data_IF_402065191338
#
_entry.id   IF_402065191338
#
_cell.length_a   1.000
_cell.length_b   1.000
_cell.length_c   1.000
_cell.angle_alpha   90.00
_cell.angle_beta   90.00
_cell.angle_gamma   90.00
#
_symmetry.space_group_name_H-M   'P 1'
#
loop_
_entity.id
_entity.type
_entity.pdbx_description
1 polymer ?
#
# COMPACT_ATOMS: atom_id res chain seq x y z
N UNK A 1 -10.90 -8.38 -2.15
CA UNK A 1 -11.18 -9.35 -3.64
C UNK A 1 -12.47 -9.24 -4.30
N UNK A 2 -13.43 -9.78 -3.61
CA UNK A 2 -14.60 -9.72 -4.32
C UNK A 2 -15.71 -8.73 -4.87
N UNK A 3 -15.52 -7.87 -3.80
CA UNK A 3 -16.09 -6.38 -4.03
C UNK A 3 -15.19 -5.57 -5.02
N UNK A 4 -14.14 -5.81 -4.92
CA UNK A 4 -13.24 -4.98 -6.02
C UNK A 4 -13.72 -5.35 -7.82
N UNK A 5 -13.43 -6.72 -7.62
CA UNK A 5 -13.72 -7.12 -9.01
C UNK A 5 -15.36 -7.47 -9.61
N UNK A 6 -16.13 -7.06 -8.45
CA UNK A 6 -17.64 -7.09 -8.81
C UNK A 6 -17.87 -5.15 -9.22
N UNK A 7 -17.32 -4.58 -8.68
CA UNK A 7 -16.98 -2.86 -9.12
C UNK A 7 -16.00 -2.97 -10.52
N UNK A 8 -15.49 -3.49 -10.75
CA UNK A 8 -14.88 -3.58 -12.41
C UNK A 8 -15.85 -3.57 -13.34
N UNK A 9 -16.06 -4.91 -12.91
CA UNK A 9 -17.02 -6.01 -14.01
C UNK A 9 -18.23 -4.98 -14.13
N UNK A 10 -18.82 -4.24 -12.98
CA UNK A 10 -19.65 -3.74 -13.44
C UNK A 10 -19.81 -2.05 -13.68
N UNK A 11 -18.15 -1.67 -14.18
CA UNK A 11 -17.54 -0.78 -15.30
C UNK A 11 -17.76 0.33 -14.49
N UNK A 12 -17.52 0.44 -13.08
CA UNK A 12 -16.93 1.47 -12.10
C UNK A 12 -15.53 1.80 -12.90
N UNK A 13 -15.41 3.09 -12.31
CA UNK A 13 -14.22 3.78 -12.32
C UNK A 13 -13.34 3.50 -11.52
N UNK A 14 -12.16 2.20 -10.99
CA UNK A 14 -12.13 1.64 -10.27
C UNK A 14 -10.13 2.30 -9.53
N UNK A 15 -9.81 2.67 -9.26
CA UNK A 15 -8.84 3.33 -8.33
C UNK A 15 -8.26 2.46 -7.49
N UNK A 16 -6.83 1.86 -7.23
CA UNK A 16 -6.50 1.69 -6.37
C UNK A 16 -5.33 2.33 -5.91
N UNK A 17 -5.04 2.69 -4.46
CA UNK A 17 -3.86 3.75 -3.81
C UNK A 17 -3.03 2.36 -2.62
N UNK A 18 -1.63 2.20 -3.24
CA UNK A 18 -0.79 1.19 -1.99
C UNK A 18 0.09 2.33 -1.30
N UNK A 19 -0.78 2.60 -0.03
CA UNK A 19 -0.35 3.64 1.11
C UNK A 19 1.46 3.87 1.02
N UNK A 20 1.81 2.52 0.98
CA UNK A 20 3.27 1.92 1.18
C UNK A 20 4.08 1.32 0.47
N UNK A 21 5.33 1.06 0.16
CA UNK A 21 5.81 0.05 -0.38
C UNK A 21 5.99 -0.79 -0.02
N UNK A 22 5.54 -1.77 1.38
CA UNK A 22 5.66 -2.51 1.38
C UNK A 22 7.13 -3.53 1.47
N UNK A 23 8.00 -2.91 1.66
CA UNK A 23 9.39 -3.32 1.29
C UNK A 23 9.76 -4.20 2.52
N UNK A 24 9.59 -3.99 3.62
CA UNK A 24 10.15 -4.63 4.77
C UNK A 24 9.17 -6.13 4.99
N UNK A 25 7.85 -6.16 3.96
CA UNK A 25 7.37 -7.59 4.05
C UNK A 25 8.34 -8.50 3.19
N UNK A 26 8.80 -7.93 2.49
CA UNK A 26 9.55 -9.08 1.17
C UNK A 26 10.60 -9.64 2.32
N UNK A 27 10.63 -10.82 2.61
CA UNK A 27 12.22 -12.01 2.80
C UNK A 27 13.06 -12.06 2.02
N UNK A 28 14.61 -12.09 2.30
CA UNK A 28 15.46 -11.59 1.53
C UNK A 28 15.49 -12.92 0.58
N UNK A 29 15.20 -14.21 0.54
CA UNK A 29 14.74 -15.53 -0.26
C UNK A 29 14.17 -15.31 -1.31
N UNK A 30 13.49 -14.11 -0.90
CA UNK A 30 12.53 -13.60 -2.39
C UNK A 30 13.54 -12.87 -3.45
N UNK A 31 13.83 -12.09 -2.51
CA UNK A 31 14.79 -11.06 -3.38
C UNK A 31 16.04 -12.20 -4.23
N UNK A 32 16.68 -12.75 -3.58
CA UNK A 32 17.69 -13.57 -4.02
C UNK A 32 16.80 -14.50 -5.44
N UNK A 33 15.42 -15.31 -4.87
CA UNK A 33 14.48 -16.03 -5.84
C UNK A 33 14.56 -14.82 -7.53
N UNK A 34 13.94 -13.48 -6.91
CA UNK A 34 14.09 -12.69 -8.22
C UNK A 34 15.27 -12.66 -8.78
N UNK A 35 16.37 -12.07 -8.53
CA UNK A 35 17.53 -12.02 -8.75
C UNK A 35 18.43 -13.01 -9.73
N UNK A 36 18.60 -14.00 -8.97
CA UNK A 36 18.28 -15.44 -9.75
C UNK A 36 17.74 -15.97 -11.27
N UNK A 37 16.66 -15.94 -11.41
CA UNK A 37 15.59 -15.78 -12.37
C UNK A 37 16.31 -14.76 -13.38
N UNK A 38 16.02 -13.32 -12.91
CA UNK A 38 16.87 -12.83 -14.11
C UNK A 38 18.04 -12.75 -14.20
N UNK A 39 19.19 -13.22 -13.38
CA UNK A 39 20.24 -13.50 -14.27
C UNK A 39 20.62 -14.27 -14.67
N UNK A 40 19.74 -15.89 -14.56
CA UNK A 40 19.54 -17.34 -15.78
C UNK A 40 18.95 -16.48 -17.00
N UNK A 41 18.04 -15.56 -17.12
CA UNK A 41 17.45 -14.83 -18.26
C UNK A 41 18.50 -14.32 -18.73
N UNK A 42 20.05 -13.71 -18.61
CA UNK A 42 20.77 -12.93 -19.29
C UNK A 42 20.06 -11.04 -18.98
N UNK A 43 19.43 -11.17 -17.40
CA UNK A 43 18.91 -9.82 -17.48
C UNK A 43 19.36 -9.34 -16.38
N UNK A 44 20.56 -9.69 -15.92
CA UNK A 44 20.98 -8.87 -14.64
C UNK A 44 22.88 -9.86 -14.34
N UNK A 45 23.30 -9.19 -13.59
CA UNK A 45 24.59 -9.11 -13.46
C UNK A 45 24.76 -9.49 -11.81
N UNK A 46 24.02 -9.09 -11.40
CA UNK A 46 24.10 -8.22 -9.92
C UNK A 46 23.87 -9.23 -8.52
N UNK A 47 23.55 -10.60 -8.90
CA UNK A 47 23.41 -11.74 -8.40
C UNK A 47 23.74 -11.66 -7.04
N UNK A 48 25.13 -12.07 -7.33
CA UNK A 48 26.55 -12.00 -6.49
C UNK A 48 26.56 -11.00 -5.70
N UNK A 49 26.40 -9.58 -5.93
CA UNK A 49 26.47 -8.15 -5.31
C UNK A 49 25.11 -7.79 -4.00
N UNK A 50 24.20 -8.66 -4.61
CA UNK A 50 22.84 -8.21 -3.72
C UNK A 50 23.18 -9.48 -2.68
N UNK A 51 23.44 -10.82 -2.98
CA UNK A 51 23.71 -11.23 -1.95
C UNK A 51 24.74 -11.56 -0.68
N UNK A 52 26.08 -10.62 -1.63
CA UNK A 52 26.24 -10.17 -0.44
C UNK A 52 26.25 -8.85 0.35
N UNK A 53 25.11 -8.09 -0.40
CA UNK A 53 24.51 -6.96 0.71
C UNK A 53 23.88 -7.59 2.05
N UNK A 54 23.07 -8.65 1.10
CA UNK A 54 22.31 -9.29 2.60
C UNK A 54 22.92 -10.34 3.30
N UNK A 55 23.89 -10.96 3.25
CA UNK A 55 24.98 -11.28 3.86
C UNK A 55 25.79 -10.70 4.76
N UNK A 56 25.74 -9.40 4.65
CA UNK A 56 26.49 -8.75 5.45
C UNK A 56 25.61 -7.51 6.37
N UNK A 57 24.51 -7.74 6.32
CA UNK A 57 23.04 -7.62 7.14
C UNK A 57 23.74 -7.95 8.49
N UNK A 58 23.37 -6.44 9.23
CA UNK A 58 23.73 -6.89 11.23
C UNK A 58 22.35 -6.65 11.35
N UNK A 59 21.86 -8.12 12.31
CA UNK A 59 20.92 -7.70 13.42
C UNK A 59 20.68 -6.31 14.41
N UNK A 60 19.21 -5.89 13.77
CA UNK A 60 18.73 -4.72 14.49
C UNK A 60 19.27 -3.21 13.79
N UNK A 61 20.08 -3.43 12.79
CA UNK A 61 20.34 -2.10 11.89
C UNK A 61 19.37 -1.97 11.01
N UNK A 62 18.66 -0.49 10.56
CA UNK A 62 17.81 -0.92 8.94
C UNK A 62 18.77 -1.01 8.29
N UNK A 63 17.83 -1.77 7.29
CA UNK A 63 18.46 -2.72 6.12
C UNK A 63 18.91 -1.14 5.02
N UNK A 64 19.48 -2.15 4.25
CA UNK A 64 20.30 -0.83 3.05
C UNK A 64 19.51 -0.36 2.37
N UNK A 65 19.55 0.72 1.69
CA UNK A 65 18.58 1.72 0.71
C UNK A 65 18.72 0.47 -0.49
N UNK A 66 19.23 0.11 -0.86
CA UNK A 66 19.43 -0.61 -2.28
C UNK A 66 18.50 -1.91 -1.98
N UNK A 67 18.77 -2.63 -1.18
CA UNK A 67 17.97 -3.80 -0.61
C UNK A 67 16.33 -3.27 -0.41
N UNK A 68 16.02 -2.40 0.23
CA UNK A 68 14.88 -1.56 0.39
C UNK A 68 13.98 -1.15 -0.91
N UNK A 69 14.99 -0.47 -1.93
CA UNK A 69 14.51 -0.69 -3.29
C UNK A 69 14.10 -1.81 -4.01
N UNK A 70 14.57 -3.47 -3.65
CA UNK A 70 14.69 -4.43 -4.60
C UNK A 70 13.09 -4.91 -4.14
N UNK A 71 13.11 -4.51 -3.02
CA UNK A 71 11.71 -5.73 -1.90
C UNK A 71 10.51 -4.38 -2.63
N UNK A 72 10.90 -3.00 -2.37
CA UNK A 72 9.54 -2.36 -3.00
C UNK A 72 9.37 -2.53 -4.72
N UNK A 73 9.93 -2.43 -5.46
CA UNK A 73 10.03 -3.11 -6.62
C UNK A 73 9.23 -4.49 -6.77
N UNK A 74 9.25 -5.17 -6.12
CA UNK A 74 9.37 -6.74 -5.74
C UNK A 74 7.56 -6.53 -5.26
N UNK A 75 7.08 -5.43 -4.37
CA UNK A 75 6.14 -5.24 -3.74
C UNK A 75 4.99 -4.59 -5.16
N UNK A 76 5.60 -4.06 -5.88
CA UNK A 76 4.66 -2.95 -7.00
C UNK A 76 4.59 -3.82 -7.93
N UNK A 77 5.74 -4.75 -8.28
CA UNK A 77 5.30 -5.72 -9.45
C UNK A 77 3.97 -6.65 -8.77
N UNK A 78 4.16 -7.56 -7.56
CA UNK A 78 2.85 -8.19 -7.64
C UNK A 78 2.01 -7.25 -7.37
N UNK A 79 1.76 -6.25 -6.79
CA UNK A 79 0.56 -5.39 -7.02
C UNK A 79 -0.10 -5.02 -8.14
N UNK A 80 1.08 -4.44 -9.10
CA UNK A 80 0.37 -4.76 -10.60
C UNK A 80 0.14 -5.48 -11.34
N UNK A 81 0.85 -7.18 -11.01
CA UNK A 81 0.32 -8.27 -11.30
C UNK A 81 -1.42 -8.32 -11.01
N UNK A 82 -1.78 -8.08 -9.44
CA UNK A 82 -3.21 -8.58 -9.19
C UNK A 82 -4.36 -7.71 -9.59
N UNK A 83 -3.73 -6.08 -10.12
CA UNK A 83 -4.71 -5.04 -10.40
C UNK A 83 -4.71 -5.48 -12.19
N UNK A 84 -3.70 -5.87 -12.89
CA UNK A 84 -3.75 -6.02 -14.30
C UNK A 84 -4.56 -7.62 -13.95
N UNK A 85 -4.57 -8.34 -13.20
CA UNK A 85 -5.96 -9.58 -13.25
C UNK A 85 -7.42 -9.37 -13.12
N UNK A 86 -7.31 -8.31 -12.16
CA UNK A 86 -8.87 -7.34 -12.26
C UNK A 86 -8.69 -7.02 -13.42
N UNK A 87 -8.64 -6.17 -14.03
CA UNK A 87 -8.86 -5.39 -15.24
C UNK A 87 -8.53 -4.36 -15.44
N UNK A 88 -8.07 -3.84 -14.52
CA UNK A 88 -7.48 -2.70 -13.96
C UNK A 88 -6.39 -2.30 -15.15
N UNK A 89 -6.05 -1.07 -15.44
CA UNK A 89 -4.89 -0.05 -15.82
C UNK A 89 -3.96 0.21 -15.12
N UNK A 90 -2.64 -0.18 -14.89
CA UNK A 90 -1.91 -0.14 -13.66
C UNK A 90 -1.32 1.39 -14.03
N UNK A 91 -1.26 2.21 -15.44
CA UNK A 91 -0.56 3.13 -15.79
C UNK A 91 -1.75 4.14 -15.42
N UNK A 92 -3.08 3.83 -14.75
CA UNK A 92 -4.22 4.62 -14.96
C UNK A 92 -5.11 4.86 -13.28
N UNK A 93 -4.88 3.55 -12.89
CA UNK A 93 -5.75 3.36 -12.28
C UNK A 93 -5.15 2.97 -11.10
N UNK A 94 -3.83 3.39 -11.11
CA UNK A 94 -2.19 2.77 -9.74
C UNK A 94 -2.30 3.23 -9.28
N UNK A 95 -2.04 3.46 -8.00
CA UNK A 95 -1.26 4.53 -7.44
C UNK A 95 -0.07 4.11 -6.35
N UNK A 96 1.25 4.54 -6.19
CA UNK A 96 2.02 3.98 -5.57
C UNK A 96 2.12 5.33 -4.68
N UNK A 97 1.39 5.72 -3.36
CA UNK A 97 1.87 6.83 -2.50
C UNK A 97 3.41 7.10 -1.59
N UNK A 98 4.00 5.84 -1.56
CA UNK A 98 5.25 6.18 -0.62
C UNK A 98 5.45 6.84 0.39
N UNK A 99 4.43 6.74 1.63
CA UNK A 99 3.98 8.05 2.35
C UNK A 99 4.93 7.85 3.17
N UNK A 100 5.66 9.01 3.69
CA UNK A 100 7.10 8.71 4.38
C UNK A 100 6.73 8.69 5.40
N UNK A 101 5.85 8.67 6.81
CA UNK A 101 5.64 7.60 8.05
C UNK A 101 6.25 6.36 7.89
N UNK A 102 6.21 5.63 6.22
CA UNK A 102 6.44 4.40 6.87
C UNK A 102 8.00 4.20 5.88
N UNK A 103 8.76 5.04 5.15
CA UNK A 103 9.51 4.87 3.79
C UNK A 103 10.84 5.48 4.98
N UNK A 104 10.93 4.82 6.32
CA UNK A 104 12.19 5.23 7.27
C UNK A 104 13.36 3.59 7.40
N UNK A 105 12.75 2.66 6.41
CA UNK A 105 14.03 2.15 6.39
C UNK A 105 13.94 1.08 7.69
N UNK A 106 13.31 1.26 8.40
CA UNK A 106 13.22 0.35 9.65
C UNK A 106 11.60 -0.01 10.48
N UNK A 107 11.83 -1.21 11.20
CA UNK A 107 10.73 -1.92 11.57
C UNK A 107 9.64 -0.60 12.45
N UNK A 108 10.40 -0.19 12.85
CA UNK A 108 9.99 1.18 13.94
C UNK A 108 9.04 2.04 13.11
N UNK A 109 8.16 2.73 12.12
CA UNK A 109 7.87 3.40 11.48
C UNK A 109 8.03 5.47 12.40
N UNK A 110 8.02 6.32 11.34
CA UNK A 110 8.11 7.00 11.92
C UNK A 110 6.47 7.50 12.10
N UNK A 111 6.39 8.60 13.27
CA UNK A 111 4.69 9.69 13.92
C UNK A 111 4.58 9.60 11.95
N UNK A 112 2.76 9.53 11.70
CA UNK A 112 2.70 10.54 10.68
C UNK A 112 2.72 11.91 10.22
N UNK A 113 3.04 12.48 9.55
CA UNK A 113 2.80 13.88 9.26
C UNK A 113 1.85 14.98 8.32
N UNK A 114 1.84 16.05 7.96
CA UNK A 114 0.94 16.61 7.34
C UNK A 114 1.32 16.33 5.77
N UNK A 115 2.73 15.87 5.83
CA UNK A 115 3.44 15.52 3.97
C UNK A 115 2.50 14.23 3.65
N UNK A 116 2.61 13.05 4.61
CA UNK A 116 1.66 11.98 4.15
C UNK A 116 0.12 12.37 4.18
N UNK A 117 -0.51 13.07 4.81
CA UNK A 117 -2.02 13.91 4.35
C UNK A 117 -1.86 14.84 3.60
N UNK A 118 -1.37 15.19 2.96
CA UNK A 118 -1.09 16.21 1.38
C UNK A 118 -1.17 15.30 0.53
N UNK A 119 -0.08 14.44 0.49
CA UNK A 119 -0.46 13.28 -0.30
C UNK A 119 -1.52 11.85 -1.05
N UNK A 120 -2.34 12.27 0.40
CA UNK A 120 -3.75 11.44 0.27
C UNK A 120 -4.56 12.69 -0.20
N UNK A 121 -4.42 13.64 0.39
CA UNK A 121 -5.76 14.91 0.00
C UNK A 121 -5.29 14.97 -1.26
N UNK A 122 -3.89 14.99 -2.42
CA UNK A 122 -4.14 15.64 -3.54
C UNK A 122 -4.16 14.22 -4.67
N UNK A 123 -4.36 13.57 -4.19
CA UNK A 123 -5.00 12.08 -4.28
C UNK A 123 -6.65 12.26 -4.69
N UNK A 124 -7.28 12.29 -3.63
CA UNK A 124 -8.51 12.54 -3.38
C UNK A 124 -9.10 13.69 -4.23
N UNK A 125 -8.59 14.79 -4.24
CA UNK A 125 -8.75 16.01 -4.80
C UNK A 125 -8.94 15.87 -6.01
N UNK A 126 -7.95 14.98 -7.12
CA UNK A 126 -7.84 14.94 -7.98
C UNK A 126 -9.01 13.49 -9.21
N UNK A 127 -9.28 12.42 -8.10
CA UNK A 127 -10.03 11.40 -8.14
C UNK A 127 -11.53 11.51 -7.97
N UNK A 128 -11.70 12.79 -6.66
CA UNK A 128 -13.11 12.91 -6.35
C UNK A 128 -13.96 11.59 -6.38
N UNK A 129 -13.79 10.71 -5.72
CA UNK A 129 -14.43 9.26 -5.42
C UNK A 129 -15.96 9.58 -5.03
N UNK A 130 -16.29 8.38 -5.65
CA UNK A 130 -17.80 8.65 -4.90
C UNK A 130 -18.06 7.96 -3.97
N UNK A 131 -17.12 6.77 -3.95
CA UNK A 131 -16.86 5.31 -2.89
C UNK A 131 -15.37 5.19 -2.13
N UNK A 132 -15.22 5.50 -1.15
CA UNK A 132 -13.78 5.18 -0.60
C UNK A 132 -13.90 3.66 0.15
N UNK A 133 -12.85 2.91 0.05
CA UNK A 133 -12.73 1.58 0.28
C UNK A 133 -11.55 1.42 0.95
N UNK A 134 -11.05 1.45 2.70
CA UNK A 134 -10.17 1.03 3.58
C UNK A 134 -10.32 0.28 5.09
N UNK A 135 -8.69 -0.04 5.07
CA UNK A 135 -8.80 -1.15 5.61
C UNK A 135 -9.47 -0.76 6.81
N UNK A 136 -10.72 -1.50 7.72
CA UNK A 136 -10.69 -1.41 9.15
C UNK A 136 -9.87 -2.31 10.03
N UNK A 137 -8.53 -2.59 9.89
CA UNK A 137 -7.71 -3.42 11.18
C UNK A 137 -7.12 -2.09 11.93
N UNK A 138 -8.33 -1.99 12.71
CA UNK A 138 -7.72 -1.26 14.21
C UNK A 138 -6.24 -1.49 14.65
N UNK A 139 -6.88 -2.88 14.99
CA UNK A 139 -5.82 -3.85 15.60
C UNK A 139 -4.84 -4.29 15.28
N UNK A 140 -4.44 -4.07 14.30
CA UNK A 140 -3.18 -4.52 13.58
C UNK A 140 -1.79 -4.70 14.26
N UNK A 141 -1.06 -5.48 14.67
CA UNK A 141 -0.07 -5.38 15.40
C UNK A 141 1.07 -4.52 15.13
N UNK A 142 0.99 -4.31 13.76
CA UNK A 142 1.79 -3.65 13.55
C UNK A 142 2.11 -2.35 13.35
N UNK A 143 0.45 -2.22 13.50
CA UNK A 143 0.30 -0.54 13.32
C UNK A 143 0.11 0.38 12.08
N UNK A 144 0.83 -0.76 11.14
CA UNK A 144 0.89 0.01 9.56
C UNK A 144 -1.05 0.10 8.90
N UNK A 145 -1.32 -0.73 9.17
CA UNK A 145 -2.84 -0.70 8.44
C UNK A 145 -3.54 0.73 9.40
N UNK A 146 -3.61 1.01 10.31
CA UNK A 146 -4.18 1.26 11.20
C UNK A 146 -3.81 2.64 11.45
N UNK A 147 -2.52 3.17 10.88
CA UNK A 147 -1.53 4.57 10.65
C UNK A 147 -1.96 5.10 9.04
N UNK A 148 -2.39 3.97 8.07
CA UNK A 148 -3.15 4.34 6.87
C UNK A 148 -4.49 4.67 6.68
N UNK A 149 -5.16 3.62 7.60
CA UNK A 149 -6.73 4.18 7.60
C UNK A 149 -6.46 5.64 8.48
N UNK A 150 -6.28 5.81 9.68
CA UNK A 150 -6.32 7.20 10.30
C UNK A 150 -5.70 8.09 9.53
N UNK A 151 -4.99 7.89 9.17
CA UNK A 151 -4.68 9.10 7.54
C UNK A 151 -4.98 9.60 6.44
N UNK A 152 -5.39 8.41 6.10
CA UNK A 152 -6.89 8.72 5.18
C UNK A 152 -8.41 9.31 5.53
N UNK A 153 -8.83 9.01 7.07
CA UNK A 153 -9.89 9.94 7.71
C UNK A 153 -9.31 11.51 7.88
N UNK A 154 -8.01 11.37 8.64
CA UNK A 154 -7.75 12.55 8.87
C UNK A 154 -7.86 13.22 7.44
N UNK A 155 -6.91 12.65 6.53
CA UNK A 155 -7.07 13.82 5.06
C UNK A 155 -8.76 14.41 4.68
N UNK A 156 -9.26 13.30 4.96
CA UNK A 156 -10.76 14.01 4.36
C UNK A 156 -11.57 14.71 4.88
N UNK A 157 -11.13 14.72 6.83
CA UNK A 157 -11.52 15.49 7.57
C UNK A 157 -11.14 17.05 6.98
N UNK A 158 -9.64 17.15 6.92
CA UNK A 158 -9.33 18.02 6.27
C UNK A 158 -10.08 18.78 5.14
N UNK A 159 -9.73 17.46 3.96
CA UNK A 159 -10.50 18.60 2.83
C UNK A 159 -12.09 18.66 3.08
N UNK A 160 -12.86 18.38 4.04
CA UNK A 160 -14.27 18.85 4.27
C UNK A 160 -14.08 19.96 5.00
N UNK A 161 -13.05 20.64 5.92
CA UNK A 161 -12.80 21.99 6.61
C UNK A 161 -11.98 22.69 5.67
N UNK A 162 -11.69 22.60 4.15
CA UNK A 162 -11.20 23.33 3.07
C UNK A 162 -12.50 23.55 2.69
N UNK A 163 -13.49 22.92 2.31
CA UNK A 163 -14.87 23.28 1.69
C UNK A 163 -14.98 22.64 0.60
N UNK A 164 -14.36 21.30 0.05
CA UNK A 164 -14.31 20.38 -1.16
C UNK A 164 -15.71 19.33 -1.31
N UNK A 165 -16.96 20.27 -1.76
CA UNK A 165 -18.09 19.76 -1.56
C UNK A 165 -18.49 18.49 -2.06
N UNK A 166 -17.45 17.97 -2.92
CA UNK A 166 -18.07 16.59 -3.37
C UNK A 166 -17.94 15.36 -2.32
N UNK A 167 -17.53 15.83 -1.49
CA UNK A 167 -17.22 15.27 -0.02
C UNK A 167 -18.86 14.44 0.31
N UNK A 168 -19.41 15.58 -0.08
CA UNK A 168 -21.13 15.68 0.62
C UNK A 168 -21.76 14.32 0.21
N UNK A 169 -20.92 13.72 -0.45
CA UNK A 169 -21.70 12.48 -1.73
C UNK A 169 -20.31 11.18 -1.68
N UNK A 170 -19.86 11.26 -0.63
CA UNK A 170 -18.70 10.86 -0.54
C UNK A 170 -19.22 9.77 0.08
N UNK A 171 -19.25 8.31 -0.01
CA UNK A 171 -19.67 6.98 1.09
C UNK A 171 -17.98 6.69 1.45
N UNK A 172 -17.32 6.32 2.62
CA UNK A 172 -16.37 5.72 3.61
C UNK A 172 -17.06 4.29 4.14
N UNK A 173 -16.24 3.45 3.35
CA UNK A 173 -16.16 2.05 3.81
C UNK A 173 -15.35 1.45 4.72
N UNK A 174 -15.50 0.56 5.29
CA UNK A 174 -13.85 0.04 6.21
C UNK A 174 -14.66 -1.74 5.87
N UNK A 175 -13.79 -1.90 5.48
CA UNK A 175 -13.48 -3.63 5.33
C UNK A 175 -12.85 -4.60 6.01
N UNK A 176 -13.15 -5.77 6.42
CA UNK A 176 -12.32 -6.36 7.55
C UNK A 176 -11.24 -6.77 6.58
N UNK A 177 -10.24 -6.92 7.23
CA UNK A 177 -8.78 -7.52 6.84
C UNK A 177 -8.43 -8.69 7.20
N UNK A 178 -7.04 -8.78 7.06
CA UNK A 178 -6.70 -9.92 7.71
C UNK A 178 -6.69 -10.40 9.53
N UNK A 179 -6.63 -9.11 10.44
CA UNK A 179 -6.90 -9.52 11.87
C UNK A 179 -8.32 -9.82 12.11
N UNK A 180 -8.41 -10.80 13.05
CA UNK A 180 -9.93 -11.23 13.26
C UNK A 180 -10.27 -10.67 14.68
N UNK A 181 -10.27 -9.52 14.54
CA UNK A 181 -11.01 -8.92 15.57
C UNK A 181 -12.52 -8.07 15.78
N UNK A 182 -13.22 -8.56 14.30
CA UNK A 182 -14.14 -7.99 13.98
C UNK A 182 -15.33 -9.40 14.74
N UNK A 183 -16.14 -8.97 15.62
CA UNK A 183 -17.25 -10.18 16.14
C UNK A 183 -17.80 -9.70 14.65
N UNK A 184 -18.22 -10.43 13.62
CA UNK A 184 -19.78 -10.99 12.77
C UNK A 184 -21.30 -10.51 13.42
N UNK A 185 -21.06 -11.02 14.85
CA UNK A 185 -22.43 -10.33 15.68
C UNK A 185 -22.87 -9.21 15.37
N UNK A 186 -21.67 -8.17 15.25
CA UNK A 186 -21.27 -7.02 15.91
C UNK A 186 -21.52 -6.09 14.46
N UNK A 187 -21.24 -6.75 13.48
CA UNK A 187 -21.39 -5.88 11.77
C UNK A 187 -22.43 -5.75 10.76
N UNK A 188 -23.19 -4.66 11.56
CA UNK A 188 -24.11 -4.52 10.61
C UNK A 188 -23.73 -4.30 9.02
N UNK A 189 -24.14 -5.50 8.54
CA UNK A 189 -24.46 -6.03 7.09
C UNK A 189 -25.54 -5.40 6.68
N UNK A 190 -25.24 -3.82 6.52
CA UNK A 190 -26.06 -3.37 5.63
C UNK A 190 -25.63 -3.54 3.95
#
# INVERSE_FOLDING_TARGET
GGTFIRLVHQGHDVHVAYETSGDLAVHDDVVLQHMDAAHQLGFADEFDRIKAIIDSKVPGEPEPKELLAIKGAIRRSEARGADRSFGLNDNTNVHFLDLPFYESGGVKKMPRTQADLDIIKDLLKRLRPDQVFMAGDLADPHGTHRVCTEAALEAIEQLKEEGETWLENTHVWLYRGAWMEWELSKVDMA
#
